data_IF_861960852516
#
_entry.id   IF_861960852516
#
_cell.length_a   1.000
_cell.length_b   1.000
_cell.length_c   1.000
_cell.angle_alpha   90.00
_cell.angle_beta   90.00
_cell.angle_gamma   90.00
#
_symmetry.space_group_name_H-M   'P 1'
#
loop_
_entity.id
_entity.type
_entity.pdbx_description
1 polymer ?
#
# COMPACT_ATOMS: atom_id res chain seq x y z
N UNK A 1 -15.94 4.74 -47.20
CA UNK A 1 -16.36 6.40 -46.56
C UNK A 1 -14.71 6.15 -45.19
N UNK A 2 -14.40 7.26 -46.04
CA UNK A 2 -13.02 7.37 -44.76
C UNK A 2 -12.95 7.72 -43.80
N UNK A 3 -13.06 6.85 -42.42
CA UNK A 3 -12.77 7.15 -41.20
C UNK A 3 -11.72 9.03 -40.49
N UNK A 4 -12.49 10.00 -40.49
CA UNK A 4 -11.74 10.91 -40.30
C UNK A 4 -10.98 10.74 -39.19
N UNK A 5 -9.90 10.82 -38.89
CA UNK A 5 -9.18 10.06 -37.85
C UNK A 5 -9.32 11.75 -36.21
N UNK A 6 -9.64 11.47 -35.60
CA UNK A 6 -9.99 12.28 -34.71
C UNK A 6 -8.82 12.62 -34.45
N UNK A 7 -8.25 13.39 -34.42
CA UNK A 7 -6.87 14.39 -34.53
C UNK A 7 -7.42 14.93 -33.19
N UNK A 8 -6.54 14.99 -31.53
CA UNK A 8 -6.46 15.73 -30.64
C UNK A 8 -6.34 16.79 -30.49
N UNK A 9 -7.04 18.16 -29.98
CA UNK A 9 -7.13 19.70 -30.19
C UNK A 9 -5.28 19.74 -29.66
N UNK A 10 -4.83 20.08 -30.53
CA UNK A 10 -2.91 21.11 -29.81
C UNK A 10 -3.24 22.15 -29.32
N UNK A 11 -2.11 22.30 -28.97
CA UNK A 11 -1.75 24.40 -28.79
C UNK A 11 -1.95 25.05 -29.72
N UNK A 12 -1.38 24.91 -30.95
CA UNK A 12 -1.79 25.35 -32.02
C UNK A 12 -3.15 25.40 -32.39
N UNK A 13 -4.31 24.68 -32.36
CA UNK A 13 -5.33 24.68 -32.77
C UNK A 13 -5.85 25.27 -31.68
N UNK A 14 -5.71 25.90 -30.96
CA UNK A 14 -6.48 26.90 -29.72
C UNK A 14 -6.00 28.15 -30.32
N UNK A 15 -4.37 28.21 -30.58
CA UNK A 15 -3.87 29.29 -30.68
C UNK A 15 -4.74 30.13 -32.11
N UNK A 16 -4.98 29.60 -33.19
CA UNK A 16 -5.34 29.42 -34.70
C UNK A 16 -6.99 29.84 -34.60
N UNK A 17 -7.79 29.29 -33.19
CA UNK A 17 -8.84 29.73 -33.11
C UNK A 17 -9.39 31.08 -32.56
N UNK A 18 -8.33 31.54 -31.77
CA UNK A 18 -8.72 32.82 -31.13
C UNK A 18 -7.91 33.90 -31.40
N UNK A 19 -7.40 33.28 -32.58
CA UNK A 19 -6.20 34.46 -33.33
C UNK A 19 -5.20 34.45 -32.32
N UNK A 20 -4.37 34.33 -31.94
CA UNK A 20 -2.89 34.46 -30.92
C UNK A 20 -1.89 33.58 -31.23
N UNK A 21 -0.90 34.01 -30.55
CA UNK A 21 0.42 32.83 -30.74
C UNK A 21 0.15 31.82 -29.91
N UNK A 22 0.89 30.54 -30.33
CA UNK A 22 0.94 29.43 -29.50
C UNK A 22 2.15 29.82 -28.31
N UNK A 23 2.44 30.48 -28.43
CA UNK A 23 3.62 31.35 -26.89
C UNK A 23 2.52 31.71 -26.12
N UNK A 24 1.49 32.29 -26.74
CA UNK A 24 0.53 33.11 -25.65
C UNK A 24 -0.49 31.85 -24.93
N UNK A 25 -0.89 30.88 -25.38
CA UNK A 25 -1.24 29.89 -25.05
C UNK A 25 -0.48 29.30 -23.92
N UNK A 26 0.26 28.78 -24.29
CA UNK A 26 1.51 28.00 -23.98
C UNK A 26 1.63 28.77 -22.63
N UNK A 27 2.23 30.24 -21.99
CA UNK A 27 2.31 31.25 -21.02
C UNK A 27 1.02 31.11 -20.12
N UNK A 28 -0.29 31.35 -20.52
CA UNK A 28 -1.31 31.08 -20.24
C UNK A 28 -1.88 29.71 -19.55
N UNK A 29 -1.41 28.75 -19.89
CA UNK A 29 -1.51 27.19 -19.14
C UNK A 29 -0.15 26.97 -17.94
N UNK A 30 0.80 27.80 -18.17
CA UNK A 30 1.81 27.91 -17.16
C UNK A 30 1.43 28.76 -16.14
N UNK A 31 1.16 29.57 -16.09
CA UNK A 31 0.69 30.99 -15.26
C UNK A 31 -0.52 31.76 -15.91
N UNK A 32 -1.81 31.70 -15.47
CA UNK A 32 -2.68 32.35 -16.15
C UNK A 32 -2.72 33.44 -15.83
N UNK A 33 -2.19 34.17 -14.77
CA UNK A 33 -2.33 35.57 -14.59
C UNK A 33 -0.98 36.70 -15.32
N UNK A 34 -0.03 35.79 -16.23
CA UNK A 34 0.95 36.43 -16.87
C UNK A 34 0.73 36.52 -18.34
N UNK A 35 -1.15 36.78 -18.62
CA UNK A 35 -1.56 37.15 -19.48
C UNK A 35 -2.71 37.94 -19.57
N UNK A 36 -2.98 38.92 -20.70
CA UNK A 36 -3.90 40.06 -19.75
C UNK A 36 -5.46 39.23 -19.88
N UNK A 37 -6.58 40.13 -19.08
CA UNK A 37 -7.95 39.54 -18.82
C UNK A 37 -8.59 38.91 -19.47
N UNK A 38 -8.50 40.02 -20.56
CA UNK A 38 -9.22 39.63 -21.92
C UNK A 38 -9.10 38.18 -22.75
N UNK A 39 -7.55 38.30 -22.69
CA UNK A 39 -6.99 36.98 -23.42
C UNK A 39 -7.28 35.72 -22.80
N UNK A 40 -6.82 35.91 -21.42
CA UNK A 40 -7.44 34.80 -20.42
C UNK A 40 -8.82 34.01 -20.13
N UNK A 41 -10.03 34.67 -20.78
CA UNK A 41 -11.15 34.39 -20.90
C UNK A 41 -11.27 34.12 -22.09
N UNK A 42 -10.36 34.38 -23.17
CA UNK A 42 -10.94 33.90 -24.42
C UNK A 42 -9.99 32.58 -25.01
N UNK A 43 -9.09 32.27 -24.08
CA UNK A 43 -8.43 30.70 -23.81
C UNK A 43 -8.73 29.82 -23.43
N UNK A 44 -9.78 30.34 -22.08
CA UNK A 44 -10.22 29.37 -21.20
C UNK A 44 -11.33 29.11 -21.73
N UNK A 45 -12.59 29.70 -22.36
CA UNK A 45 -13.82 29.46 -23.16
C UNK A 45 -13.03 28.85 -24.32
N UNK A 46 -12.46 28.38 -25.03
CA UNK A 46 -11.98 27.80 -26.15
C UNK A 46 -11.12 26.35 -25.61
N UNK A 47 -10.63 26.17 -24.89
CA UNK A 47 -10.02 25.09 -23.87
C UNK A 47 -11.17 24.30 -23.51
N UNK A 48 -12.27 25.03 -23.17
CA UNK A 48 -13.55 24.46 -22.47
C UNK A 48 -14.34 23.66 -23.46
N UNK A 49 -14.48 24.79 -24.87
CA UNK A 49 -15.32 24.51 -25.81
C UNK A 49 -14.45 22.99 -26.53
N UNK A 50 -13.33 22.83 -26.73
CA UNK A 50 -12.32 22.02 -27.45
C UNK A 50 -12.54 20.89 -26.62
N UNK A 51 -12.33 20.94 -25.50
CA UNK A 51 -11.78 19.47 -24.20
C UNK A 51 -10.43 19.75 -24.71
N UNK A 52 -9.71 20.59 -24.90
CA UNK A 52 -7.83 20.58 -25.03
C UNK A 52 -7.67 20.39 -23.25
N UNK A 53 -6.69 19.21 -23.69
CA UNK A 53 -6.06 18.64 -22.51
C UNK A 53 -4.72 18.85 -22.74
N UNK A 54 -4.10 19.38 -21.71
CA UNK A 54 -2.31 20.05 -22.64
C UNK A 54 -1.86 18.74 -22.30
N UNK A 55 -0.73 18.52 -22.88
CA UNK A 55 0.23 17.21 -23.57
C UNK A 55 1.46 17.71 -22.49
N UNK A 56 1.43 17.28 -21.37
CA UNK A 56 2.92 17.44 -20.36
C UNK A 56 4.19 16.79 -21.43
N UNK A 57 4.37 15.92 -22.22
CA UNK A 57 5.31 15.31 -22.80
C UNK A 57 6.61 16.65 -23.03
N UNK A 58 6.02 17.71 -23.91
CA UNK A 58 7.32 18.78 -23.85
C UNK A 58 7.61 19.64 -22.44
N UNK A 59 6.97 19.63 -21.69
CA UNK A 59 7.26 20.14 -20.51
C UNK A 59 8.26 19.21 -19.53
N UNK A 60 8.05 18.14 -19.35
CA UNK A 60 9.00 17.23 -18.61
C UNK A 60 10.10 17.05 -19.68
N UNK A 61 9.98 16.82 -21.11
CA UNK A 61 11.63 16.99 -21.46
C UNK A 61 12.62 18.19 -21.30
N UNK A 62 11.47 19.41 -20.93
CA UNK A 62 12.46 20.51 -20.71
C UNK A 62 12.50 20.51 -19.63
N UNK A 63 11.69 20.54 -18.37
CA UNK A 63 12.09 20.47 -16.74
C UNK A 63 12.73 19.25 -16.25
N UNK A 64 12.86 18.23 -16.91
CA UNK A 64 13.29 16.74 -16.20
C UNK A 64 12.49 16.64 -14.96
N UNK A 65 10.96 16.54 -14.91
CA UNK A 65 10.21 16.31 -13.96
C UNK A 65 9.17 16.32 -14.50
N UNK A 66 7.84 15.26 -14.47
CA UNK A 66 7.25 14.67 -14.81
C UNK A 66 5.71 15.02 -13.79
N UNK A 67 6.28 15.41 -12.58
CA UNK A 67 4.87 15.46 -11.62
C UNK A 67 4.20 14.21 -11.96
N UNK A 68 5.12 13.07 -11.66
CA UNK A 68 4.51 12.16 -11.41
C UNK A 68 5.53 11.13 -9.88
N UNK A 69 4.26 10.59 -9.48
CA UNK A 69 4.76 9.44 -8.33
C UNK A 69 4.70 7.83 -8.63
N UNK A 70 5.34 6.91 -8.87
CA UNK A 70 5.23 5.31 -8.64
C UNK A 70 4.68 4.74 -7.33
N UNK A 71 3.55 4.22 -7.96
CA UNK A 71 3.41 3.32 -6.26
C UNK A 71 3.36 2.31 -6.91
N UNK A 72 4.08 0.77 -6.20
CA UNK A 72 4.16 -0.29 -6.83
C UNK A 72 3.13 -1.14 -5.75
N UNK A 73 2.21 -1.85 -5.65
CA UNK A 73 1.35 -2.30 -4.91
C UNK A 73 1.54 -3.91 -5.11
N UNK A 74 1.42 -4.96 -4.09
CA UNK A 74 1.22 -6.33 -4.59
C UNK A 74 -0.08 -6.57 -4.98
N UNK A 75 -1.08 -6.14 -4.84
CA UNK A 75 -2.68 -6.39 -4.83
C UNK A 75 -3.38 -5.35 -4.56
N UNK A 76 -4.64 -5.42 -5.55
CA UNK A 76 -5.56 -4.29 -6.02
C UNK A 76 -6.93 -4.78 -5.46
N UNK A 77 -6.95 -6.01 -4.71
CA UNK A 77 -8.31 -6.43 -3.97
C UNK A 77 -7.85 -6.28 -2.69
N UNK A 78 -6.76 -6.69 -1.88
CA UNK A 78 -6.76 -6.43 -0.68
C UNK A 78 -6.61 -5.00 -0.41
N UNK A 79 -8.09 -4.54 0.59
CA UNK A 79 -7.98 -3.21 1.30
C UNK A 79 -6.97 -2.52 2.15
N UNK A 80 -6.32 -3.54 2.41
CA UNK A 80 -4.83 -2.70 2.99
C UNK A 80 -4.00 -1.70 2.11
N UNK A 81 -3.89 -1.92 1.18
CA UNK A 81 -3.32 -1.06 0.07
C UNK A 81 -3.96 -0.23 -0.45
N UNK A 82 -5.25 0.09 -0.44
CA UNK A 82 -6.55 1.01 -0.86
C UNK A 82 -6.56 2.01 0.37
N UNK A 83 -6.19 2.15 1.20
CA UNK A 83 -6.25 2.90 2.64
C UNK A 83 -4.40 3.66 2.24
N UNK A 84 -3.55 3.06 2.27
CA UNK A 84 -2.31 3.45 2.07
C UNK A 84 -2.21 4.31 0.93
N UNK A 85 -3.07 3.70 -0.27
CA UNK A 85 -2.71 4.40 -1.16
C UNK A 85 -3.38 6.05 -1.32
N UNK A 86 -4.63 5.95 -0.48
CA UNK A 86 -5.42 6.97 0.10
C UNK A 86 -4.49 7.79 0.13
N UNK A 87 -3.72 7.84 1.09
CA UNK A 87 -2.37 8.52 2.31
C UNK A 87 -1.99 8.96 1.25
N UNK A 88 -1.41 8.52 -0.11
CA UNK A 88 0.06 8.82 -0.61
C UNK A 88 -0.90 9.66 -1.46
N UNK A 89 -1.91 9.45 -2.19
CA UNK A 89 -3.05 10.62 -3.10
C UNK A 89 -3.25 12.12 -2.28
N UNK A 90 -3.43 11.60 -1.03
CA UNK A 90 -3.72 12.81 -0.79
C UNK A 90 -2.71 14.06 -0.96
N UNK A 91 -1.65 13.67 -0.17
CA UNK A 91 -0.64 14.44 -0.05
C UNK A 91 0.12 15.01 -1.56
N UNK A 92 0.39 13.84 -2.29
CA UNK A 92 0.50 14.09 -3.35
C UNK A 92 -0.21 14.98 -4.69
N UNK A 93 -1.21 14.93 -4.64
CA UNK A 93 -2.57 15.90 -5.03
C UNK A 93 -2.27 17.44 -5.01
N UNK A 94 -2.55 17.74 -3.67
CA UNK A 94 -1.66 18.86 -2.66
C UNK A 94 -0.87 19.45 -3.33
N UNK A 95 -0.01 18.84 -3.21
CA UNK A 95 1.77 19.33 -4.05
C UNK A 95 1.93 19.17 -5.46
N UNK A 96 0.63 19.06 -6.38
CA UNK A 96 0.64 19.24 -7.97
C UNK A 96 1.12 17.63 -8.22
N UNK A 97 1.49 17.03 -7.49
CA UNK A 97 1.91 15.36 -8.27
C UNK A 97 0.25 14.25 -8.61
N UNK A 98 0.94 13.52 -9.84
CA UNK A 98 0.07 12.65 -9.76
C UNK A 98 0.86 10.90 -9.61
N UNK A 99 -0.16 10.66 -9.08
CA UNK A 99 0.21 8.74 -8.83
C UNK A 99 -0.52 8.29 -10.25
N UNK A 100 0.91 6.93 -10.30
CA UNK A 100 0.86 6.56 -11.52
C UNK A 100 1.05 4.75 -10.39
N UNK A 101 -0.03 4.13 -10.22
CA UNK A 101 -0.05 3.22 -9.75
C UNK A 101 0.24 1.59 -10.53
N UNK A 102 1.21 0.73 -10.19
CA UNK A 102 1.85 -0.27 -10.71
C UNK A 102 0.77 -2.09 -10.00
N UNK A 103 0.82 -2.75 -10.44
CA UNK A 103 0.41 -4.10 -9.89
C UNK A 103 1.26 -4.66 -10.14
N UNK A 104 1.96 -6.04 -9.29
CA UNK A 104 2.58 -6.74 -9.62
C UNK A 104 2.78 -8.00 -8.95
N UNK A 105 1.29 -8.69 -8.10
CA UNK A 105 0.92 -9.75 -7.65
C UNK A 105 2.03 -10.34 -7.09
N UNK A 106 2.43 -10.01 -5.92
CA UNK A 106 3.97 -10.40 -5.67
C UNK A 106 4.71 -11.35 -5.73
N UNK A 107 5.10 -11.09 -7.11
CA UNK A 107 6.21 -11.09 -7.59
C UNK A 107 7.30 -10.64 -8.00
N UNK A 108 8.19 -10.79 -7.67
CA UNK A 108 9.51 -10.22 -7.78
C UNK A 108 10.08 -10.11 -9.27
N UNK A 109 9.45 -10.34 -10.33
CA UNK A 109 9.61 -10.80 -11.52
C UNK A 109 9.03 -9.74 -12.35
N UNK A 110 7.48 -9.70 -11.75
CA UNK A 110 6.82 -8.73 -12.34
C UNK A 110 7.01 -7.15 -11.45
N UNK A 111 7.55 -7.43 -10.44
CA UNK A 111 8.15 -5.98 -9.59
C UNK A 111 8.71 -5.58 -10.90
N UNK A 112 9.80 -6.16 -11.12
CA UNK A 112 11.16 -5.02 -11.95
C UNK A 112 10.52 -5.52 -13.00
N UNK A 113 9.51 -5.79 -13.93
CA UNK A 113 9.12 -5.46 -15.21
C UNK A 113 8.14 -3.75 -14.93
N UNK A 114 7.48 -3.74 -14.05
CA UNK A 114 6.33 -2.54 -13.40
C UNK A 114 7.19 -0.89 -13.47
N UNK A 115 8.78 -1.71 -11.95
CA UNK A 115 9.31 -0.58 -12.22
C UNK A 115 10.11 0.09 -13.08
N UNK A 116 10.53 -0.66 -14.38
CA UNK A 116 11.42 -0.54 -15.69
C UNK A 116 10.18 0.23 -16.44
N UNK A 117 8.89 -0.29 -16.29
CA UNK A 117 7.61 0.65 -16.78
C UNK A 117 7.89 2.25 -15.96
N UNK A 118 7.46 2.42 -14.94
CA UNK A 118 7.52 3.26 -14.36
C UNK A 118 8.69 4.23 -14.42
N UNK A 119 9.77 3.81 -14.68
CA UNK A 119 10.69 4.66 -14.96
C UNK A 119 10.98 5.25 -16.39
N UNK A 120 10.50 4.10 -17.10
CA UNK A 120 10.43 4.84 -18.62
C UNK A 120 9.08 6.25 -19.30
N UNK A 121 8.74 5.60 -17.81
CA UNK A 121 7.50 6.93 -17.69
C UNK A 121 7.94 7.94 -17.24
N UNK A 122 8.97 8.12 -16.91
CA UNK A 122 9.67 9.19 -16.00
C UNK A 122 9.22 9.77 -14.64
N UNK A 123 8.97 8.55 -14.15
CA UNK A 123 8.59 9.43 -12.60
C UNK A 123 9.38 9.74 -12.05
N UNK A 124 9.16 10.85 -11.16
CA UNK A 124 10.03 11.75 -10.27
C UNK A 124 10.29 11.28 -9.01
N UNK A 125 9.47 10.19 -8.34
CA UNK A 125 9.97 9.08 -7.27
C UNK A 125 9.07 7.92 -7.34
N UNK A 126 9.51 7.04 -6.72
CA UNK A 126 9.16 5.15 -6.24
C UNK A 126 8.43 5.43 -5.16
N UNK A 127 7.28 4.84 -4.45
CA UNK A 127 6.68 4.28 -3.89
C UNK A 127 6.78 2.52 -3.59
N UNK A 128 7.39 1.96 -2.75
CA UNK A 128 7.70 0.23 -3.06
C UNK A 128 6.51 -0.51 -1.86
N UNK A 129 5.96 -1.46 -2.30
CA UNK A 129 5.51 -2.04 -0.73
C UNK A 129 6.27 -3.19 -0.14
N UNK A 130 7.52 -3.34 -1.14
CA UNK A 130 7.96 -4.82 -1.08
C UNK A 130 9.61 -4.31 0.04
N UNK A 131 10.48 -5.23 -0.14
CA UNK A 131 11.54 -4.80 0.61
C UNK A 131 12.52 -5.41 0.50
N UNK A 132 12.21 -6.68 -0.32
CA UNK A 132 13.33 -7.62 -0.80
C UNK A 132 12.97 -7.64 -2.55
N UNK A 133 14.49 -7.09 -3.77
CA UNK A 133 14.22 -6.77 -4.94
C UNK A 133 15.50 -7.34 -5.49
N UNK A 134 14.84 -7.77 -6.74
CA UNK A 134 16.28 -8.48 -7.29
C UNK A 134 17.32 -7.46 -7.96
N UNK A 135 18.26 -7.70 -8.15
CA UNK A 135 20.00 -7.24 -7.78
C UNK A 135 19.02 -6.02 -9.63
N UNK A 136 18.50 -6.46 -10.39
CA UNK A 136 18.10 -5.52 -11.73
C UNK A 136 17.05 -4.18 -11.15
N UNK A 137 16.62 -5.10 -10.23
CA UNK A 137 15.40 -3.67 -9.81
C UNK A 137 16.43 -2.51 -9.40
N UNK A 138 17.33 -2.95 -8.27
CA UNK A 138 18.26 -2.44 -7.54
C UNK A 138 19.16 -1.11 -8.16
N UNK A 139 19.65 -1.83 -9.72
CA UNK A 139 20.64 -1.58 -10.45
C UNK A 139 19.37 -0.23 -11.71
N UNK A 140 18.45 -1.02 -11.66
CA UNK A 140 17.48 0.39 -12.31
C UNK A 140 17.51 1.67 -11.62
N UNK A 141 17.05 1.47 -10.25
CA UNK A 141 16.94 2.47 -9.45
C UNK A 141 18.08 3.47 -9.40
N UNK A 142 18.92 3.04 -8.97
CA UNK A 142 20.38 3.52 -8.71
C UNK A 142 20.67 4.20 -9.85
N UNK A 143 20.67 3.29 -11.26
CA UNK A 143 20.73 4.44 -12.25
C UNK A 143 19.82 5.86 -12.75
N UNK A 144 18.49 5.23 -12.50
CA UNK A 144 17.76 6.63 -11.62
C UNK A 144 17.82 7.89 -11.03
N UNK A 145 18.76 7.79 -10.24
CA UNK A 145 18.69 8.62 -9.16
C UNK A 145 17.84 9.60 -8.69
N UNK A 146 16.29 8.92 -8.85
CA UNK A 146 15.63 9.38 -7.97
C UNK A 146 15.18 9.02 -6.73
N UNK A 147 14.51 9.71 -5.57
CA UNK A 147 14.13 9.05 -4.39
C UNK A 147 13.08 8.04 -4.22
N UNK A 148 13.24 7.05 -3.26
CA UNK A 148 12.65 5.83 -2.94
C UNK A 148 12.22 5.27 -1.76
N UNK A 149 10.87 5.52 -1.12
CA UNK A 149 10.66 4.97 -0.24
C UNK A 149 10.15 3.17 0.06
N UNK A 150 11.05 2.61 0.34
CA UNK A 150 9.92 1.58 0.97
C UNK A 150 8.73 1.35 2.23
N UNK A 151 8.07 1.23 1.90
CA UNK A 151 6.43 1.36 2.61
C UNK A 151 6.10 0.42 3.25
N UNK A 152 5.33 0.10 4.35
CA UNK A 152 4.56 -0.91 5.07
C UNK A 152 5.21 -1.32 6.13
N UNK A 153 7.11 -2.56 5.49
CA UNK A 153 7.99 -2.66 6.45
C UNK A 153 9.15 -1.95 6.85
N UNK A 154 9.97 -2.42 7.84
CA UNK A 154 10.79 -1.58 8.53
C UNK A 154 12.20 -2.48 7.80
N UNK A 155 13.29 -2.30 6.34
CA UNK A 155 14.25 -3.25 6.00
C UNK A 155 15.51 -2.33 7.03
N UNK A 156 16.32 -3.33 7.43
CA UNK A 156 17.22 -3.16 8.12
C UNK A 156 17.97 -2.32 7.52
N UNK A 157 18.44 -1.96 5.98
CA UNK A 157 18.94 -1.41 5.63
C UNK A 157 18.08 -0.66 4.02
N UNK A 158 17.21 0.26 4.25
CA UNK A 158 16.67 1.10 3.38
C UNK A 158 17.32 1.13 1.69
N UNK A 159 16.93 1.42 0.75
CA UNK A 159 17.49 1.26 -0.39
C UNK A 159 17.54 3.03 -0.60
N UNK A 160 16.72 3.29 0.13
CA UNK A 160 16.72 5.17 0.32
C UNK A 160 16.21 5.48 2.04
N UNK A 161 14.95 5.38 1.41
CA UNK A 161 13.94 5.72 2.76
C UNK A 161 13.26 4.89 2.86
N UNK A 162 12.49 4.45 4.51
CA UNK A 162 11.57 3.54 4.67
C UNK A 162 10.73 3.98 5.53
N UNK A 163 8.96 3.51 5.91
CA UNK A 163 8.40 4.10 6.29
C UNK A 163 7.17 2.62 6.59
N UNK A 164 7.23 2.62 7.54
CA UNK A 164 6.41 0.95 8.07
C UNK A 164 6.05 0.99 9.74
N UNK A 165 6.31 -0.42 9.78
CA UNK A 165 6.01 -0.84 11.44
C UNK A 165 6.55 -1.74 11.62
N UNK A 166 7.10 -2.13 13.17
CA UNK A 166 7.33 -3.67 13.74
C UNK A 166 6.85 -4.58 13.84
N UNK A 167 6.08 -5.68 12.25
CA UNK A 167 5.60 -6.35 12.41
C UNK A 167 5.65 -7.50 13.38
N UNK A 168 7.00 -7.98 13.30
CA UNK A 168 7.46 -9.00 14.48
C UNK A 168 7.12 -8.53 16.33
N UNK A 169 7.57 -6.93 16.18
CA UNK A 169 7.10 -6.33 17.34
C UNK A 169 5.77 -6.51 18.02
N UNK A 170 4.90 -6.33 16.91
CA UNK A 170 3.28 -6.35 16.78
C UNK A 170 2.49 -7.39 17.49
N UNK A 171 3.11 -8.93 16.26
CA UNK A 171 2.75 -10.00 17.04
C UNK A 171 2.97 -10.50 18.38
N UNK A 172 4.39 -10.51 18.63
CA UNK A 172 4.93 -10.76 20.15
C UNK A 172 3.69 -10.31 20.81
N UNK A 173 3.25 -8.79 20.69
CA UNK A 173 2.68 -8.15 21.78
C UNK A 173 0.92 -8.34 21.61
N UNK A 174 0.47 -8.69 20.67
CA UNK A 174 -0.64 -9.12 20.79
C UNK A 174 -0.84 -11.28 21.08
N UNK A 175 0.07 -12.02 20.84
CA UNK A 175 0.31 -13.27 20.92
C UNK A 175 0.44 -13.11 22.48
N UNK A 176 1.61 -12.26 23.06
CA UNK A 176 1.38 -12.23 24.94
C UNK A 176 0.15 -11.31 25.30
N UNK A 177 -0.53 -10.95 24.74
CA UNK A 177 -1.96 -10.78 25.57
C UNK A 177 -3.19 -12.12 25.23
N UNK A 178 -2.68 -12.99 24.07
CA UNK A 178 -3.58 -13.83 24.15
C UNK A 178 -3.23 -14.40 25.41
N UNK A 179 -1.82 -14.77 25.19
CA UNK A 179 -1.18 -16.31 26.55
C UNK A 179 -1.59 -15.18 28.10
N UNK A 180 -1.52 -14.46 28.15
CA UNK A 180 -1.84 -13.53 29.51
C UNK A 180 -3.47 -13.18 29.58
N UNK A 181 -4.14 -13.63 28.85
CA UNK A 181 -5.59 -14.00 29.01
C UNK A 181 -6.07 -15.29 29.19
N UNK A 182 -5.48 -16.39 29.27
CA UNK A 182 -5.37 -17.34 29.96
C UNK A 182 -5.04 -18.88 28.72
N UNK A 183 -5.37 -18.50 27.47
CA UNK A 183 -4.98 -19.04 26.64
C UNK A 183 -3.38 -19.89 26.35
N UNK A 184 -2.98 -21.14 26.10
CA UNK A 184 -1.73 -21.93 26.18
C UNK A 184 -1.94 -22.61 25.15
N UNK A 185 -2.65 -23.09 24.33
CA UNK A 185 -2.56 -23.64 22.63
C UNK A 185 -2.83 -22.94 21.57
N UNK A 186 -2.45 -21.98 21.34
CA UNK A 186 -2.21 -20.77 20.19
C UNK A 186 -1.44 -20.72 19.27
N UNK A 187 -2.22 -21.27 17.81
CA UNK A 187 -1.79 -21.53 16.96
C UNK A 187 -1.41 -20.58 15.28
N UNK A 188 -0.39 -20.26 14.75
CA UNK A 188 -0.90 -19.30 14.10
C UNK A 188 -0.93 -19.66 12.67
N UNK A 189 -1.92 -18.92 12.03
CA UNK A 189 -2.46 -19.18 11.01
C UNK A 189 -2.41 -18.51 9.64
N UNK A 190 -0.98 -18.89 9.24
CA UNK A 190 0.00 -18.26 7.84
C UNK A 190 -0.89 -18.69 6.69
N UNK A 191 -1.21 -17.65 5.84
CA UNK A 191 -1.11 -17.06 4.21
C UNK A 191 0.01 -16.46 3.32
N UNK A 192 0.21 -17.04 2.26
CA UNK A 192 1.06 -16.41 1.42
C UNK A 192 2.63 -16.51 1.20
N UNK A 193 3.05 -16.74 2.91
CA UNK A 193 3.74 -16.48 3.19
C UNK A 193 5.01 -15.19 2.95
N UNK A 194 4.33 -14.45 2.81
CA UNK A 194 5.27 -13.13 2.51
C UNK A 194 6.37 -12.58 3.36
N UNK A 195 6.56 -11.69 3.01
CA UNK A 195 8.10 -11.00 4.57
C UNK A 195 7.45 -10.99 5.23
N UNK A 196 6.02 -9.82 5.50
CA UNK A 196 5.41 -9.28 6.15
C UNK A 196 4.72 -10.66 7.16
N UNK A 197 4.36 -11.66 6.69
CA UNK A 197 3.62 -12.88 7.03
C UNK A 197 4.76 -13.43 7.74
N UNK A 198 6.03 -13.79 7.45
CA UNK A 198 7.56 -14.46 8.15
C UNK A 198 7.51 -13.83 9.50
N UNK A 199 7.14 -12.20 9.18
CA UNK A 199 8.07 -11.72 10.75
C UNK A 199 6.70 -11.54 11.97
N UNK A 200 5.40 -12.03 11.29
CA UNK A 200 4.29 -12.40 12.14
C UNK A 200 4.46 -13.28 12.65
N UNK A 201 5.21 -14.34 11.94
CA UNK A 201 5.68 -15.70 12.46
C UNK A 201 6.36 -15.84 13.28
N UNK A 202 7.37 -15.06 13.33
CA UNK A 202 8.56 -14.84 14.26
C UNK A 202 8.39 -14.16 15.07
N UNK A 203 7.31 -13.06 15.98
CA UNK A 203 7.17 -12.75 16.53
C UNK A 203 6.00 -13.57 17.69
N UNK A 204 5.43 -14.30 16.94
CA UNK A 204 4.38 -15.15 17.45
C UNK A 204 5.57 -15.71 18.10
N UNK A 205 6.30 -16.87 17.53
CA UNK A 205 7.61 -18.07 17.56
C UNK A 205 7.93 -17.33 19.31
N UNK A 206 8.48 -15.97 19.16
CA UNK A 206 9.17 -15.82 20.23
C UNK A 206 8.03 -15.60 21.15
N UNK A 207 6.94 -15.42 21.78
CA UNK A 207 5.84 -14.81 22.38
C UNK A 207 5.91 -16.16 22.84
N UNK A 208 5.37 -17.15 21.94
CA UNK A 208 4.94 -18.79 22.62
C UNK A 208 6.18 -19.41 22.83
N UNK A 209 7.26 -19.36 22.55
CA UNK A 209 8.34 -19.90 23.21
C UNK A 209 8.89 -19.44 24.73
N UNK A 210 8.82 -17.86 24.85
CA UNK A 210 9.22 -17.07 25.82
C UNK A 210 8.55 -17.42 27.00
N UNK A 211 7.20 -18.08 26.91
CA UNK A 211 6.03 -18.85 27.55
C UNK A 211 6.44 -20.16 28.38
N UNK A 212 6.94 -20.91 27.58
CA UNK A 212 7.45 -22.24 27.53
C UNK A 212 6.93 -23.21 26.85
N UNK A 213 5.61 -22.58 25.79
CA UNK A 213 4.90 -23.63 25.01
C UNK A 213 5.78 -23.73 23.70
N UNK A 214 5.15 -24.79 23.22
CA UNK A 214 5.63 -25.23 21.50
C UNK A 214 4.41 -24.00 20.69
N UNK A 215 5.05 -24.03 19.65
CA UNK A 215 4.55 -23.17 18.33
C UNK A 215 3.85 -23.78 17.40
N UNK A 216 2.46 -23.59 16.94
CA UNK A 216 1.63 -24.15 15.83
C UNK A 216 1.79 -23.85 15.14
N UNK A 217 1.89 -24.05 13.74
CA UNK A 217 2.09 -23.76 12.72
C UNK A 217 1.01 -23.89 11.80
N UNK A 218 -0.38 -23.43 11.09
CA UNK A 218 -1.38 -24.10 10.04
C UNK A 218 -1.01 -22.78 8.79
N UNK A 219 -0.47 -23.37 7.89
CA UNK A 219 0.55 -22.49 6.63
C UNK A 219 -0.31 -23.08 5.64
N UNK A 220 -0.35 -21.41 4.34
CA UNK A 220 -0.80 -22.51 3.14
C UNK A 220 0.20 -21.44 2.07
N UNK A 221 0.52 -21.42 1.28
CA UNK A 221 0.65 -20.43 0.24
C UNK A 221 -0.28 -20.15 -0.59
N UNK A 222 -1.74 -20.01 -0.36
CA UNK A 222 -2.82 -19.22 -1.38
C UNK A 222 -2.86 -18.37 -0.95
N UNK A 223 -3.73 -17.28 -1.50
CA UNK A 223 -4.14 -15.98 -1.41
C UNK A 223 -4.37 -16.06 -0.35
N UNK A 224 -4.80 -15.03 0.96
CA UNK A 224 -5.41 -14.92 2.41
C UNK A 224 -6.72 -14.80 1.05
N UNK A 225 -7.85 -15.50 2.07
CA UNK A 225 -9.25 -15.42 1.92
C UNK A 225 -10.19 -15.83 3.28
N UNK A 226 -11.29 -15.11 3.14
CA UNK A 226 -12.15 -15.92 4.60
C UNK A 226 -12.47 -17.72 4.42
N UNK A 227 -12.63 -17.83 2.63
CA UNK A 227 -12.56 -19.42 2.68
C UNK A 227 -11.31 -20.53 2.75
N UNK A 228 -9.84 -19.83 2.45
CA UNK A 228 -8.93 -20.00 3.45
C UNK A 228 -9.10 -20.45 4.70
N UNK A 229 -9.25 -19.18 5.50
CA UNK A 229 -9.12 -19.46 6.71
C UNK A 229 -10.10 -20.37 7.21
N UNK A 230 -11.13 -20.28 6.71
CA UNK A 230 -12.30 -21.87 7.40
C UNK A 230 -11.85 -22.81 7.00
N UNK A 231 -11.08 -23.14 5.49
CA UNK A 231 -10.44 -24.44 5.05
C UNK A 231 -9.19 -24.70 6.75
N UNK A 232 -8.34 -23.65 6.77
CA UNK A 232 -7.11 -23.69 8.07
C UNK A 232 -7.70 -24.18 9.19
N UNK A 233 -8.50 -23.37 9.56
CA UNK A 233 -9.45 -23.99 10.74
C UNK A 233 -9.75 -25.64 10.94
N UNK A 234 -10.38 -25.99 10.24
CA UNK A 234 -10.77 -27.63 9.65
C UNK A 234 -9.41 -28.17 9.89
N UNK A 235 -8.31 -27.91 9.46
CA UNK A 235 -7.51 -28.64 9.36
C UNK A 235 -6.70 -28.91 10.68
N UNK A 236 -6.31 -27.06 11.01
CA UNK A 236 -6.05 -27.03 12.61
C UNK A 236 -6.45 -27.94 13.85
N UNK A 237 -8.33 -27.75 13.92
CA UNK A 237 -8.73 -28.53 14.97
C UNK A 237 -8.35 -30.67 14.50
N UNK A 238 -8.46 -31.02 13.08
CA UNK A 238 -8.16 -32.38 12.87
C UNK A 238 -6.70 -32.50 13.60
N UNK A 239 -5.68 -31.38 13.82
CA UNK A 239 -4.03 -32.13 13.77
C UNK A 239 -4.13 -32.07 15.47
N UNK A 240 -4.75 -30.73 15.97
CA UNK A 240 -5.09 -30.17 17.52
C UNK A 240 -6.09 -29.96 17.95
N UNK A 241 -6.65 -30.94 18.72
CA UNK A 241 -7.79 -30.77 19.13
C UNK A 241 -8.44 -30.27 20.60
N UNK A 242 -6.87 -29.43 20.88
CA UNK A 242 -6.95 -28.47 22.40
C UNK A 242 -6.85 -27.29 21.73
N UNK A 243 -6.94 -27.05 20.75
CA UNK A 243 -6.59 -25.45 20.30
C UNK A 243 -7.99 -24.54 20.80
N UNK A 244 -6.96 -23.67 21.40
CA UNK A 244 -7.87 -22.88 22.78
C UNK A 244 -7.07 -20.91 21.57
N UNK A 245 -6.70 -20.46 20.52
CA UNK A 245 -6.25 -19.46 20.21
C UNK A 245 -5.71 -19.59 18.95
N UNK A 246 -6.06 -18.61 17.97
CA UNK A 246 -5.82 -18.51 16.78
C UNK A 246 -5.26 -16.90 16.63
N UNK A 247 -4.12 -16.84 16.35
CA UNK A 247 -3.30 -15.68 15.62
C UNK A 247 -3.22 -15.66 14.32
N UNK A 248 -3.90 -14.64 13.52
CA UNK A 248 -3.72 -14.77 11.91
C UNK A 248 -2.97 -13.56 11.36
N UNK A 249 -2.51 -13.83 10.17
CA UNK A 249 -1.60 -13.08 9.48
C UNK A 249 -2.01 -12.40 8.91
N UNK A 250 -3.26 -11.89 8.69
CA UNK A 250 -4.73 -10.68 8.53
C UNK A 250 -6.12 -11.17 8.93
N UNK A 251 -6.91 -9.81 8.71
CA UNK A 251 -8.40 -10.20 9.04
C UNK A 251 -9.09 -11.25 8.07
N UNK A 252 -8.54 -11.22 6.62
CA UNK A 252 -9.64 -12.14 6.16
C UNK A 252 -9.35 -13.22 6.97
N UNK A 253 -8.39 -13.90 7.13
CA UNK A 253 -8.02 -15.60 7.41
C UNK A 253 -8.74 -15.31 9.26
N UNK A 254 -8.64 -14.58 10.00
CA UNK A 254 -9.73 -14.13 10.66
C UNK A 254 -10.49 -14.52 10.84
N UNK A 255 -11.33 -13.32 9.94
CA UNK A 255 -12.60 -13.85 9.83
C UNK A 255 -13.49 -14.75 9.04
N UNK A 256 -12.58 -15.64 8.50
CA UNK A 256 -12.71 -16.90 7.93
C UNK A 256 -12.70 -17.51 8.86
N UNK A 257 -12.15 -17.87 9.91
CA UNK A 257 -11.91 -18.65 11.15
C UNK A 257 -13.10 -18.54 12.11
N UNK A 258 -13.25 -17.46 12.24
CA UNK A 258 -14.58 -16.41 12.90
C UNK A 258 -15.80 -17.51 12.26
N UNK A 259 -16.24 -17.51 11.13
CA UNK A 259 -17.11 -17.88 10.42
C UNK A 259 -17.05 -19.12 10.48
N UNK A 260 -16.10 -20.30 10.65
CA UNK A 260 -16.74 -21.39 10.42
C UNK A 260 -16.47 -22.06 12.09
N UNK A 261 -15.87 -21.44 12.96
CA UNK A 261 -16.35 -21.89 14.50
C UNK A 261 -17.65 -21.18 14.98
N UNK A 262 -17.87 -20.17 14.08
CA UNK A 262 -19.10 -20.43 14.57
C UNK A 262 -20.59 -21.52 13.91
N UNK A 263 -20.39 -21.41 12.72
CA UNK A 263 -20.97 -22.65 12.21
C UNK A 263 -20.68 -24.19 12.81
N UNK A 264 -19.36 -24.55 13.12
CA UNK A 264 -19.28 -25.50 14.19
C UNK A 264 -20.08 -25.70 16.04
N UNK A 265 -20.62 -24.35 16.13
CA UNK A 265 -20.97 -24.25 17.33
C UNK A 265 -19.75 -24.00 18.19
N UNK A 266 -18.80 -23.62 17.52
CA UNK A 266 -17.62 -23.17 18.74
C UNK A 266 -17.46 -21.59 19.47
N UNK A 267 -17.63 -21.86 20.78
CA UNK A 267 -17.85 -20.23 21.21
C UNK A 267 -16.20 -19.32 21.27
N UNK A 268 -16.68 -18.59 20.71
CA UNK A 268 -15.58 -17.28 20.42
C UNK A 268 -15.85 -16.08 21.19
N UNK A 269 -14.79 -15.59 22.52
CA UNK A 269 -13.86 -16.22 22.71
C UNK A 269 -13.34 -17.30 23.96
N UNK A 270 -14.23 -17.83 24.17
CA UNK A 270 -14.20 -19.09 24.99
C UNK A 270 -13.63 -20.20 24.72
N UNK A 271 -14.09 -20.85 24.16
CA UNK A 271 -13.66 -21.73 23.68
C UNK A 271 -12.11 -21.75 22.61
N UNK A 272 -12.40 -21.08 21.76
CA UNK A 272 -11.30 -20.44 20.75
C UNK A 272 -11.26 -19.09 20.76
N UNK A 273 -10.28 -18.17 21.21
CA UNK A 273 -9.90 -16.57 20.91
C UNK A 273 -9.34 -16.47 19.40
N UNK A 274 -9.70 -15.73 19.19
CA UNK A 274 -9.11 -15.49 17.06
C UNK A 274 -9.11 -13.66 17.66
N UNK A 275 -7.66 -13.67 16.80
CA UNK A 275 -6.89 -12.53 16.87
C UNK A 275 -6.50 -12.31 15.07
N UNK A 276 -6.98 -10.78 14.67
CA UNK A 276 -6.42 -10.54 13.28
C UNK A 276 -5.03 -9.58 13.27
N UNK A 277 -5.07 -9.33 12.15
CA UNK A 277 -3.92 -8.26 11.37
C UNK A 277 -4.60 -7.17 10.29
N UNK A 278 -4.59 -6.16 10.63
CA UNK A 278 -5.22 -4.87 10.01
C UNK A 278 -5.65 -4.26 10.12
N UNK A 279 -7.13 -4.45 10.93
CA UNK A 279 -8.15 -3.68 11.75
C UNK A 279 -9.02 -3.42 10.56
N UNK A 280 -9.62 -4.26 9.96
CA UNK A 280 -10.30 -3.99 8.95
C UNK A 280 -11.88 -3.86 9.21
N UNK A 281 -12.49 -2.82 8.40
CA UNK A 281 -14.00 -2.41 8.51
C UNK A 281 -14.96 -4.23 8.92
N UNK A 282 -14.72 -5.02 8.07
CA UNK A 282 -15.34 -6.31 8.26
C UNK A 282 -15.53 -7.02 9.53
N UNK A 283 -13.81 -6.72 10.37
CA UNK A 283 -13.75 -7.37 11.85
C UNK A 283 -14.49 -6.58 13.02
N UNK A 284 -14.87 -5.33 12.70
CA UNK A 284 -15.90 -4.78 14.07
C UNK A 284 -17.31 -4.59 13.53
N UNK A 285 -17.82 -5.59 12.82
CA UNK A 285 -19.32 -5.71 12.69
C UNK A 285 -19.32 -7.10 12.57
N UNK A 286 -18.25 -8.32 13.14
CA UNK A 286 -18.67 -9.56 13.64
C UNK A 286 -18.96 -9.72 14.83
N UNK A 287 -19.33 -10.65 15.32
CA UNK A 287 -19.96 -10.80 16.67
C UNK A 287 -19.63 -11.93 16.84
N UNK A 288 -18.95 -12.04 17.81
CA UNK A 288 -18.21 -11.21 18.70
C UNK A 288 -17.22 -10.48 17.77
N UNK A 289 -17.14 -8.80 18.00
CA UNK A 289 -16.10 -7.94 17.03
C UNK A 289 -14.75 -8.42 17.50
N UNK A 290 -13.89 -8.52 16.07
CA UNK A 290 -12.61 -9.31 15.90
C UNK A 290 -11.73 -8.37 16.50
N UNK A 291 -10.45 -8.58 17.69
CA UNK A 291 -9.52 -8.14 18.08
C UNK A 291 -8.18 -8.24 16.93
N UNK A 292 -7.85 -6.87 16.30
CA UNK A 292 -6.76 -7.12 15.76
C UNK A 292 -6.13 -6.14 15.75
N UNK A 293 -4.74 -6.48 15.30
CA UNK A 293 -3.38 -5.73 15.38
C UNK A 293 -3.82 -4.28 14.16
N UNK A 294 -3.77 -3.52 14.25
CA UNK A 294 -4.41 -2.18 13.77
C UNK A 294 -2.84 -1.39 13.13
N UNK A 295 -2.56 -1.24 11.78
CA UNK A 295 -1.44 -0.76 11.57
C UNK A 295 -1.36 0.40 10.60
N UNK A 296 -0.84 1.87 10.85
CA UNK A 296 -1.43 2.77 10.68
C UNK A 296 -1.07 3.47 9.05
N UNK A 297 -1.64 2.98 8.39
CA UNK A 297 -1.73 2.76 7.06
C UNK A 297 -1.83 3.49 5.98
N UNK A 298 -2.75 4.53 6.89
CA UNK A 298 -2.72 6.15 5.66
C UNK A 298 -1.41 6.78 6.15
N UNK A 299 -1.33 6.93 7.48
CA UNK A 299 -0.48 7.60 7.83
C UNK A 299 1.01 7.13 7.57
N UNK A 300 1.41 5.70 7.09
CA UNK A 300 2.27 5.59 6.32
C UNK A 300 2.41 6.20 4.55
N UNK A 301 1.25 6.10 4.10
CA UNK A 301 1.15 6.73 2.90
C UNK A 301 1.21 7.99 2.87
N UNK A 302 1.03 8.96 3.44
CA UNK A 302 1.55 10.31 4.07
C UNK A 302 2.76 10.22 3.90
N UNK A 303 3.35 9.59 4.75
CA UNK A 303 4.60 10.06 5.39
C UNK A 303 5.48 9.62 4.30
N UNK A 304 5.27 8.52 3.27
CA UNK A 304 5.99 8.45 2.30
C UNK A 304 5.78 8.95 1.15
N UNK A 305 4.79 9.93 0.73
CA UNK A 305 4.47 10.71 0.32
C UNK A 305 5.42 12.31 0.22
N UNK A 306 5.18 12.26 1.86
CA UNK A 306 5.81 13.54 1.86
C UNK A 306 7.52 13.42 1.79
N UNK A 307 8.28 12.42 2.31
CA UNK A 307 9.44 11.95 1.92
C UNK A 307 9.97 11.97 0.63
N UNK A 308 9.49 11.68 -0.39
CA UNK A 308 9.16 11.80 -1.50
C UNK A 308 9.33 13.27 -1.87
N UNK A 309 8.43 13.76 -1.60
CA UNK A 309 8.20 15.41 -2.16
C UNK A 309 9.57 16.30 -1.62
N UNK A 310 9.45 16.09 -0.03
CA UNK A 310 10.74 16.90 0.83
C UNK A 310 12.13 16.70 -0.59
N UNK A 311 12.56 15.04 -0.73
CA UNK A 311 13.64 14.59 -1.12
C UNK A 311 13.94 15.59 -2.54
N UNK A 312 12.58 15.76 -3.86
CA UNK A 312 12.47 15.89 -5.13
C UNK A 312 12.11 17.95 -4.74
N UNK A 313 12.15 18.79 -3.55
CA UNK A 313 12.48 19.77 -3.03
C UNK A 313 13.90 20.08 -2.62
N UNK A 314 15.19 19.34 -2.44
CA UNK A 314 15.77 19.17 -2.21
C UNK A 314 16.02 19.43 -0.77
N UNK A 315 15.22 18.75 0.15
CA UNK A 315 15.21 18.55 1.94
C UNK A 315 15.74 17.73 2.03
N UNK A 316 16.75 17.04 2.49
CA UNK A 316 17.11 16.06 3.28
C UNK A 316 16.25 15.22 4.16
N UNK A 317 16.09 14.09 4.82
CA UNK A 317 15.74 13.21 5.20
C UNK A 317 16.08 13.53 6.49
N UNK A 318 15.42 13.84 7.50
CA UNK A 318 16.28 13.74 9.29
C UNK A 318 16.57 12.18 9.93
N UNK A 319 15.80 11.13 8.81
CA UNK A 319 15.74 10.07 9.21
C UNK A 319 15.76 8.70 8.09
N UNK A 320 16.47 7.91 7.88
CA UNK A 320 16.21 7.02 6.74
C UNK A 320 14.84 5.90 7.00
N UNK A 321 14.74 5.93 8.43
CA UNK A 321 13.36 4.63 8.88
C UNK A 321 12.57 5.33 9.18
N UNK A 322 11.42 5.22 9.41
CA UNK A 322 10.18 6.04 10.12
C UNK A 322 9.61 4.67 10.78
N UNK A 323 9.60 4.13 11.93
CA UNK A 323 8.67 3.49 12.83
C UNK A 323 7.67 4.27 13.00
N UNK A 324 6.36 3.98 12.54
CA UNK A 324 5.06 4.94 13.07
C UNK A 324 4.26 3.78 14.15
N UNK A 325 5.12 2.82 14.67
CA UNK A 325 4.14 2.12 15.53
C UNK A 325 3.04 1.21 14.94
N UNK A 326 2.04 0.68 16.04
CA UNK A 326 0.81 0.03 16.03
C UNK A 326 -0.11 0.48 16.69
N UNK A 327 -1.30 -0.19 16.70
CA UNK A 327 -1.58 -0.13 17.90
C UNK A 327 -2.79 -1.67 17.85
N UNK A 328 -3.23 -1.72 18.85
CA UNK A 328 -4.72 -3.25 18.99
C UNK A 328 -5.79 -2.39 19.57
N UNK A 329 -6.56 -2.70 18.20
CA UNK A 329 -8.00 -2.55 18.06
C UNK A 329 -9.01 -3.73 19.10
N UNK A 330 -9.17 -3.72 19.98
CA UNK A 330 -9.74 -4.23 20.68
C UNK A 330 -11.22 -4.82 20.11
N UNK A 331 -11.61 -5.87 20.32
CA UNK A 331 -12.53 -7.05 20.13
C UNK A 331 -13.21 -7.70 21.23
N UNK A 332 -14.25 -8.10 20.96
CA UNK A 332 -14.83 -9.34 21.68
C UNK A 332 -14.19 -10.68 21.52
N UNK A 333 -13.51 -10.75 20.54
CA UNK A 333 -12.63 -12.07 19.80
C UNK A 333 -11.49 -12.37 20.81
N UNK A 334 -10.90 -11.75 21.76
CA UNK A 334 -9.72 -12.48 22.96
C UNK A 334 -10.25 -11.85 24.15
#
# INVERSE_FOLDING_TARGET
MSATQKTRPTLQHIADRIGITKMTVSRYLRDPHSVAASTREKIAKEIEATGYIQNRAPAMLSKASSKAIGILLPSLSNQVFARFAQGIEEVASSHGYQTLIAHFGYSDLEEESKIASLLSYQVDGLILTETSHTNRTLQMIGTANIPVVEAMELPHTPIDMAVGLNHQAAAYDVVTQMLNSGKKQIAYFGARLDSRTKLRMQGYTQAVEAQGHKPIYILTEAHSSFSIGANLLEQALNQHSDLDGAFCTNDDIAVGIMLAAQQQGISIPHQLAVVGNNALDIGTVMSPSLTSIDSPRFEIGQKSAELIISALAGVPSEQKVYDLGYSISAGGSL
#
